data_IF_606111363943
#
_entry.id   IF_606111363943
#
_cell.length_a   1.000
_cell.length_b   1.000
_cell.length_c   1.000
_cell.angle_alpha   90.00
_cell.angle_beta   90.00
_cell.angle_gamma   90.00
#
_symmetry.space_group_name_H-M   'P 1'
#
loop_
_entity.id
_entity.type
_entity.pdbx_description
1 polymer ?
2 non-polymer ?
#
# COMPACT_ATOMS: atom_id res chain seq x y z
N UNK A 2 1.01 -21.16 9.92
CA UNK A 2 1.54 -20.29 8.83
C UNK A 2 1.63 -18.84 9.28
N UNK A 3 2.62 -18.12 8.75
CA UNK A 3 2.84 -16.70 9.09
C UNK A 3 2.66 -15.80 7.85
N UNK A 4 2.67 -16.39 6.66
CA UNK A 4 2.52 -15.65 5.41
C UNK A 4 1.07 -15.65 4.93
N UNK A 5 0.39 -16.79 5.10
CA UNK A 5 -1.02 -16.96 4.69
C UNK A 5 -1.98 -16.29 5.67
N UNK A 6 -1.65 -16.34 6.98
CA UNK A 6 -2.49 -15.74 8.04
C UNK A 6 -2.60 -14.22 7.90
N UNK A 7 -1.52 -13.60 7.39
CA UNK A 7 -1.48 -12.14 7.17
C UNK A 7 -2.46 -11.71 6.06
N UNK A 8 -2.78 -12.66 5.18
CA UNK A 8 -3.72 -12.44 4.06
C UNK A 8 -5.17 -12.46 4.56
N UNK A 9 -5.40 -13.23 5.64
CA UNK A 9 -6.72 -13.38 6.27
C UNK A 9 -7.29 -12.05 6.78
N UNK A 10 -6.39 -11.20 7.30
CA UNK A 10 -6.76 -9.88 7.84
C UNK A 10 -7.07 -8.89 6.71
N UNK A 11 -6.42 -9.13 5.56
CA UNK A 11 -6.56 -8.30 4.36
C UNK A 11 -7.95 -8.40 3.72
N UNK A 12 -8.64 -9.52 3.94
CA UNK A 12 -9.98 -9.72 3.38
C UNK A 12 -11.06 -9.00 4.20
N UNK A 13 -10.81 -8.84 5.51
CA UNK A 13 -11.76 -8.16 6.43
C UNK A 13 -11.85 -6.65 6.17
N UNK A 14 -10.74 -6.06 5.73
CA UNK A 14 -10.67 -4.61 5.44
C UNK A 14 -11.30 -4.27 4.07
N UNK A 15 -11.32 -5.27 3.16
CA UNK A 15 -11.90 -5.11 1.82
C UNK A 15 -13.42 -4.91 1.89
N UNK A 16 -14.01 -5.36 3.01
CA UNK A 16 -15.44 -5.23 3.23
C UNK A 16 -15.79 -4.27 4.36
N UNK A 17 -14.75 -3.74 5.02
CA UNK A 17 -14.95 -2.80 6.14
C UNK A 17 -14.87 -1.35 5.65
N UNK A 18 -13.79 -1.03 4.94
CA UNK A 18 -13.58 0.33 4.40
C UNK A 18 -13.91 0.41 2.91
N UNK A 19 -14.41 -0.71 2.34
CA UNK A 19 -14.77 -0.83 0.91
C UNK A 19 -13.63 -0.37 -0.02
N UNK A 20 -12.87 -1.35 -0.52
CA UNK A 20 -11.74 -1.08 -1.40
C UNK A 20 -11.73 -1.99 -2.64
N UNK A 21 -10.82 -1.72 -3.57
CA UNK A 21 -10.70 -2.50 -4.80
C UNK A 21 -9.50 -3.45 -4.74
N UNK A 22 -8.28 -2.92 -4.51
CA UNK A 22 -7.07 -3.74 -4.44
C UNK A 22 -6.14 -3.26 -3.33
N UNK A 23 -5.36 -4.20 -2.77
CA UNK A 23 -4.40 -3.90 -1.70
C UNK A 23 -3.02 -4.41 -2.08
N UNK A 24 -1.98 -3.69 -1.64
CA UNK A 24 -0.59 -4.07 -1.92
C UNK A 24 0.32 -3.73 -0.74
N UNK A 25 1.38 -4.52 -0.56
CA UNK A 25 2.33 -4.28 0.53
C UNK A 25 3.78 -4.37 0.05
N UNK A 26 4.50 -3.26 0.22
CA UNK A 26 5.91 -3.17 -0.18
C UNK A 26 6.81 -3.23 1.05
N UNK A 27 7.99 -3.81 0.88
CA UNK A 27 8.97 -3.93 1.97
C UNK A 27 10.17 -3.03 1.69
N UNK A 28 10.83 -2.59 2.78
CA UNK A 28 12.01 -1.71 2.68
C UNK A 28 13.28 -2.50 2.34
N UNK A 29 13.90 -2.12 1.21
CA UNK A 29 15.13 -2.76 0.75
C UNK A 29 16.18 -1.71 0.38
N UNK A 30 17.39 -1.90 0.90
CA UNK A 30 18.51 -0.99 0.64
C UNK A 30 19.81 -1.76 0.40
N UNK A 31 20.73 -1.13 -0.33
CA UNK A 31 22.03 -1.72 -0.65
C UNK A 31 23.15 -0.97 0.07
N UNK A 32 24.32 -1.61 0.18
CA UNK A 32 25.50 -1.01 0.84
C UNK A 32 26.18 0.06 -0.03
N UNK A 33 25.72 0.17 -1.28
CA UNK A 33 26.24 1.15 -2.24
C UNK A 33 25.48 2.48 -2.19
N UNK A 34 24.75 2.71 -1.08
CA UNK A 34 23.94 3.93 -0.87
C UNK A 34 22.82 4.03 -1.93
N UNK A 35 21.89 3.08 -1.86
CA UNK A 35 20.76 2.99 -2.79
C UNK A 35 19.63 2.24 -2.11
N UNK A 36 18.48 2.87 -2.03
CA UNK A 36 17.32 2.27 -1.40
C UNK A 36 16.16 2.19 -2.39
N UNK A 37 15.39 1.09 -2.31
CA UNK A 37 14.27 0.83 -3.23
C UNK A 37 13.12 0.07 -2.54
N UNK A 38 11.95 0.11 -3.19
CA UNK A 38 10.74 -0.57 -2.69
C UNK A 38 10.35 -1.72 -3.62
N UNK A 39 10.07 -2.88 -3.02
CA UNK A 39 9.66 -4.06 -3.78
C UNK A 39 8.55 -4.80 -3.04
N UNK A 40 7.36 -4.79 -3.65
CA UNK A 40 6.18 -5.47 -3.10
C UNK A 40 6.25 -6.98 -3.31
N UNK A 41 6.02 -7.73 -2.22
CA UNK A 41 6.04 -9.20 -2.26
C UNK A 41 4.70 -9.71 -2.79
N UNK A 42 3.59 -9.21 -2.22
CA UNK A 42 2.25 -9.58 -2.67
C UNK A 42 1.69 -8.48 -3.55
N UNK A 43 1.12 -8.89 -4.69
CA UNK A 43 0.56 -7.96 -5.66
C UNK A 43 -0.88 -8.33 -6.01
N UNK A 44 -1.75 -7.29 -6.05
CA UNK A 44 -3.19 -7.43 -6.36
C UNK A 44 -3.88 -8.42 -5.41
N UNK A 45 -4.56 -7.86 -4.40
CA UNK A 45 -5.28 -8.67 -3.41
C UNK A 45 -6.78 -8.39 -3.54
N UNK A 46 -7.57 -9.46 -3.61
CA UNK A 46 -9.02 -9.36 -3.73
C UNK A 46 -9.72 -10.20 -2.67
N UNK A 47 -11.02 -9.94 -2.48
CA UNK A 47 -11.82 -10.67 -1.49
C UNK A 47 -12.16 -12.10 -1.98
N UNK A 48 -11.41 -13.07 -1.45
CA UNK A 48 -11.60 -14.46 -1.82
C UNK A 48 -10.49 -14.97 -2.72
N UNK A 49 -9.25 -14.54 -2.44
CA UNK A 49 -8.08 -14.95 -3.23
C UNK A 49 -7.00 -15.55 -2.33
N UNK A 50 -6.17 -16.42 -2.92
CA UNK A 50 -5.08 -17.09 -2.20
C UNK A 50 -3.76 -16.31 -2.36
N UNK A 51 -2.73 -16.71 -1.59
CA UNK A 51 -1.41 -16.07 -1.63
C UNK A 51 -0.66 -16.40 -2.92
N UNK A 52 -0.87 -17.63 -3.41
CA UNK A 52 -0.24 -18.11 -4.66
C UNK A 52 -0.59 -17.21 -5.86
N UNK A 53 -1.80 -16.60 -5.81
CA UNK A 53 -2.27 -15.70 -6.85
C UNK A 53 -1.75 -14.26 -6.63
N UNK A 54 -1.25 -14.01 -5.41
CA UNK A 54 -0.72 -12.70 -5.03
C UNK A 54 0.82 -12.70 -5.01
N UNK A 55 1.43 -13.89 -5.15
CA UNK A 55 2.89 -14.04 -5.13
C UNK A 55 3.48 -13.96 -6.55
N UNK A 56 2.61 -14.03 -7.57
CA UNK A 56 3.03 -13.97 -8.97
C UNK A 56 2.99 -12.54 -9.48
N UNK A 57 4.06 -12.12 -10.19
CA UNK A 57 4.21 -10.76 -10.76
C UNK A 57 4.17 -9.69 -9.65
N UNK A 58 5.33 -9.07 -9.41
CA UNK A 58 5.45 -8.04 -8.38
C UNK A 58 5.91 -6.70 -8.98
N UNK A 59 5.59 -5.62 -8.27
CA UNK A 59 5.96 -4.26 -8.70
C UNK A 59 7.17 -3.75 -7.90
N UNK A 60 8.07 -3.07 -8.60
CA UNK A 60 9.28 -2.49 -7.99
C UNK A 60 9.29 -0.97 -8.16
N UNK A 61 9.24 -0.26 -7.04
CA UNK A 61 9.25 1.21 -7.04
C UNK A 61 10.48 1.74 -6.33
N UNK A 62 10.87 2.98 -6.66
CA UNK A 62 12.04 3.65 -6.07
C UNK A 62 11.73 4.20 -4.66
N UNK A 63 12.80 4.47 -3.89
CA UNK A 63 12.65 5.04 -2.53
C UNK A 63 12.55 6.56 -2.60
N UNK A 64 11.53 7.13 -1.92
CA UNK A 64 11.26 8.59 -1.91
C UNK A 64 11.09 9.11 -3.36
N UNK A 65 10.33 8.35 -4.15
CA UNK A 65 10.09 8.66 -5.55
C UNK A 65 8.60 8.84 -5.84
N UNK A 66 7.80 7.80 -5.54
CA UNK A 66 6.36 7.83 -5.76
C UNK A 66 5.60 8.41 -4.59
N UNK A 67 4.31 8.08 -4.51
CA UNK A 67 3.44 8.55 -3.41
C UNK A 67 3.75 7.84 -2.09
N UNK A 68 4.17 6.57 -2.20
CA UNK A 68 4.51 5.77 -1.02
C UNK A 68 5.93 6.13 -0.53
N UNK A 69 6.73 6.73 -1.41
CA UNK A 69 8.10 7.12 -1.10
C UNK A 69 8.18 8.28 -0.11
N UNK A 70 7.11 9.11 -0.08
CA UNK A 70 7.02 10.25 0.84
C UNK A 70 6.71 9.77 2.26
N UNK A 71 5.81 8.77 2.34
CA UNK A 71 5.42 8.16 3.62
C UNK A 71 6.49 7.16 4.10
N UNK A 72 7.19 6.56 3.13
CA UNK A 72 8.26 5.60 3.38
C UNK A 72 9.50 6.27 3.99
N UNK A 73 9.68 7.56 3.66
CA UNK A 73 10.82 8.35 4.14
C UNK A 73 10.62 8.85 5.59
N UNK A 74 9.39 9.26 5.92
CA UNK A 74 9.08 9.76 7.27
C UNK A 74 8.51 8.65 8.15
N UNK A 75 7.47 7.97 7.66
CA UNK A 75 6.84 6.89 8.41
C UNK A 75 5.58 7.34 9.14
N UNK A 76 4.65 7.97 8.38
CA UNK A 76 3.39 8.46 8.96
C UNK A 76 2.22 8.26 7.98
N UNK A 77 0.93 8.18 8.46
CA UNK A 77 -0.24 8.01 7.60
C UNK A 77 -0.60 9.31 6.85
N UNK A 78 -0.46 9.28 5.54
CA UNK A 78 -0.76 10.44 4.69
C UNK A 78 -1.83 10.10 3.65
N UNK A 79 -2.50 11.14 3.12
CA UNK A 79 -3.57 10.96 2.14
C UNK A 79 -3.17 11.48 0.76
N UNK A 80 -3.62 10.77 -0.28
CA UNK A 80 -3.35 11.16 -1.68
C UNK A 80 -4.67 11.35 -2.41
N UNK A 81 -4.83 12.52 -3.03
CA UNK A 81 -6.05 12.85 -3.79
C UNK A 81 -6.03 12.24 -5.20
N UNK A 82 -4.82 11.95 -5.73
CA UNK A 82 -4.64 11.34 -7.06
C UNK A 82 -3.16 11.03 -7.33
N UNK A 83 -2.79 9.74 -7.20
CA UNK A 83 -1.40 9.29 -7.41
C UNK A 83 -0.98 9.33 -8.89
N UNK A 84 -1.68 8.55 -9.74
CA UNK A 84 -1.37 8.44 -11.17
C UNK A 84 -1.44 9.79 -11.93
N UNK A 85 -1.99 10.83 -11.29
CA UNK A 85 -2.12 12.16 -11.91
C UNK A 85 -1.37 13.24 -11.09
N UNK A 86 -0.50 12.79 -10.18
CA UNK A 86 0.28 13.71 -9.34
C UNK A 86 1.69 13.93 -9.91
N UNK A 87 2.35 15.09 -9.60
CA UNK A 87 3.71 15.37 -10.11
C UNK A 87 4.80 14.47 -9.51
N UNK A 88 4.47 13.82 -8.39
CA UNK A 88 5.42 12.93 -7.71
C UNK A 88 4.86 11.49 -7.63
N UNK A 89 4.81 10.83 -8.79
CA UNK A 89 4.31 9.46 -8.88
C UNK A 89 5.15 8.62 -9.86
N UNK A 90 5.05 7.29 -9.71
CA UNK A 90 5.77 6.36 -10.58
C UNK A 90 4.82 5.82 -11.65
N UNK A 91 5.14 6.11 -12.91
CA UNK A 91 4.30 5.70 -14.06
C UNK A 91 4.68 4.32 -14.63
N UNK A 92 5.58 3.59 -13.95
CA UNK A 92 6.01 2.26 -14.41
C UNK A 92 4.99 1.17 -14.06
N UNK A 93 4.25 1.37 -12.94
CA UNK A 93 3.22 0.41 -12.50
C UNK A 93 1.97 0.56 -13.39
N UNK A 94 1.68 1.81 -13.79
CA UNK A 94 0.51 2.13 -14.65
C UNK A 94 0.59 1.40 -16.00
N UNK A 95 1.82 1.05 -16.41
CA UNK A 95 2.06 0.35 -17.67
C UNK A 95 1.55 -1.09 -17.62
N UNK A 96 1.84 -1.79 -16.52
CA UNK A 96 1.43 -3.19 -16.32
C UNK A 96 0.03 -3.33 -15.68
N UNK A 97 -0.36 -2.37 -14.82
CA UNK A 97 -1.67 -2.42 -14.15
C UNK A 97 -2.79 -1.80 -14.98
N UNK A 98 -2.43 -0.89 -15.91
CA UNK A 98 -3.41 -0.21 -16.78
C UNK A 98 -4.64 0.31 -16.04
N UNK A 99 -4.44 0.74 -14.79
CA UNK A 99 -5.52 1.22 -13.93
C UNK A 99 -5.19 2.62 -13.39
N UNK A 100 -6.21 3.48 -13.39
CA UNK A 100 -6.08 4.85 -12.88
C UNK A 100 -7.01 5.05 -11.69
N UNK A 101 -6.42 5.30 -10.52
CA UNK A 101 -7.17 5.51 -9.28
C UNK A 101 -7.54 6.98 -9.08
N UNK A 102 -8.72 7.21 -8.50
CA UNK A 102 -9.19 8.58 -8.21
C UNK A 102 -8.70 9.04 -6.84
N UNK A 103 -8.46 8.06 -5.94
CA UNK A 103 -7.96 8.36 -4.59
C UNK A 103 -7.21 7.15 -4.01
N UNK A 104 -6.10 7.42 -3.31
CA UNK A 104 -5.30 6.36 -2.67
C UNK A 104 -4.83 6.81 -1.28
N UNK A 105 -4.89 5.86 -0.34
CA UNK A 105 -4.48 6.10 1.04
C UNK A 105 -3.02 5.65 1.25
N UNK A 106 -2.19 6.57 1.72
CA UNK A 106 -0.77 6.28 1.96
C UNK A 106 -0.51 6.08 3.45
N UNK A 107 -0.23 4.84 3.83
CA UNK A 107 0.05 4.47 5.23
C UNK A 107 1.20 3.47 5.32
N UNK A 108 2.30 3.82 6.07
CA UNK A 108 3.47 2.93 6.20
C UNK A 108 3.25 1.79 7.21
N UNK A 109 4.00 0.68 7.01
CA UNK A 109 3.90 -0.49 7.88
C UNK A 109 5.13 -0.56 8.79
N UNK A 110 4.91 -0.44 10.11
CA UNK A 110 6.00 -0.50 11.08
C UNK A 110 5.64 -1.44 12.25
N UNK A 111 6.67 -1.83 13.00
CA UNK A 111 6.53 -2.69 14.17
C UNK A 111 6.56 -1.82 15.43
N UNK A 112 6.11 -2.37 16.57
CA UNK A 112 6.08 -1.59 17.82
C UNK A 112 7.50 -1.22 18.28
N UNK A 113 7.74 0.11 18.32
CA UNK A 113 9.02 0.75 18.70
C UNK A 113 9.35 1.88 17.70
N UNK A 114 8.39 2.19 16.79
CA UNK A 114 8.53 3.25 15.75
C UNK A 114 9.51 2.83 14.64
N UNK A 115 9.79 1.53 14.55
CA UNK A 115 10.70 0.98 13.52
C UNK A 115 9.90 0.52 12.30
N UNK A 116 10.22 1.09 11.13
CA UNK A 116 9.54 0.77 9.87
C UNK A 116 10.12 -0.51 9.23
N UNK A 117 9.25 -1.22 8.50
CA UNK A 117 9.63 -2.46 7.80
C UNK A 117 9.16 -2.44 6.34
N UNK A 118 7.96 -1.89 6.13
CA UNK A 118 7.38 -1.79 4.78
C UNK A 118 6.38 -0.65 4.66
N UNK A 119 5.67 -0.61 3.53
CA UNK A 119 4.67 0.43 3.27
C UNK A 119 3.37 -0.20 2.74
N UNK A 120 2.22 0.32 3.20
CA UNK A 120 0.91 -0.19 2.79
C UNK A 120 0.12 0.86 2.01
N UNK A 121 -0.37 0.47 0.83
CA UNK A 121 -1.17 1.36 -0.04
C UNK A 121 -2.31 0.57 -0.67
N UNK A 122 -3.50 1.18 -0.68
CA UNK A 122 -4.68 0.55 -1.26
C UNK A 122 -5.35 1.50 -2.26
N UNK A 123 -5.46 1.05 -3.52
CA UNK A 123 -6.09 1.87 -4.57
C UNK A 123 -7.54 1.44 -4.80
N UNK A 124 -8.45 2.38 -4.58
CA UNK A 124 -9.89 2.16 -4.74
C UNK A 124 -10.57 3.38 -5.35
N UNK A 125 -11.04 3.22 -6.59
CA UNK A 125 -11.73 4.29 -7.32
C UNK A 125 -13.15 4.52 -6.77
N UNK A 126 -13.35 5.71 -6.18
CA UNK A 126 -14.65 6.09 -5.60
C UNK A 126 -15.04 7.50 -6.03
N UNK A 127 -16.35 7.73 -6.15
CA UNK A 127 -16.88 9.04 -6.55
C UNK A 127 -17.39 9.80 -5.33
N UNK A 128 -17.21 11.13 -5.35
CA UNK A 128 -17.66 11.98 -4.26
C UNK A 128 -17.20 13.41 -4.41
N UNK A 129 -17.97 14.34 -3.83
CA UNK A 129 -17.65 15.77 -3.89
C UNK A 129 -17.21 16.28 -2.52
N UNK A 130 -16.21 17.17 -2.53
CA UNK A 130 -15.68 17.73 -1.30
C UNK A 130 -14.25 17.32 -1.03
N UNK A 131 -14.07 16.45 -0.02
CA UNK A 131 -12.75 15.97 0.35
C UNK A 131 -12.44 14.60 -0.24
N UNK A 132 -11.30 14.04 0.15
CA UNK A 132 -10.87 12.72 -0.33
C UNK A 132 -11.23 11.63 0.67
N UNK A 133 -10.76 11.77 1.91
CA UNK A 133 -11.02 10.80 2.98
C UNK A 133 -11.33 11.50 4.31
N UNK A 134 -11.89 10.73 5.25
CA UNK A 134 -12.24 11.24 6.58
C UNK A 134 -11.19 10.84 7.61
N UNK A 135 -11.25 11.45 8.80
CA UNK A 135 -10.30 11.17 9.89
C UNK A 135 -10.60 9.82 10.57
N UNK A 136 -11.84 9.35 10.45
CA UNK A 136 -12.27 8.07 11.06
C UNK A 136 -11.82 6.87 10.20
N UNK A 137 -11.64 7.10 8.89
CA UNK A 137 -11.22 6.06 7.95
C UNK A 137 -9.70 5.80 8.02
N UNK A 138 -8.95 6.81 8.49
CA UNK A 138 -7.48 6.71 8.62
C UNK A 138 -7.06 5.86 9.82
N UNK A 139 -7.93 5.78 10.84
CA UNK A 139 -7.65 5.00 12.05
C UNK A 139 -7.91 3.51 11.84
N UNK A 140 -8.80 3.18 10.89
CA UNK A 140 -9.15 1.78 10.58
C UNK A 140 -8.07 1.10 9.72
N UNK A 141 -7.21 1.91 9.09
CA UNK A 141 -6.13 1.39 8.24
C UNK A 141 -4.85 1.07 9.03
N UNK A 142 -4.47 1.97 9.95
CA UNK A 142 -3.26 1.80 10.77
C UNK A 142 -3.43 0.80 11.91
N UNK A 143 -4.68 0.61 12.36
CA UNK A 143 -4.98 -0.33 13.45
C UNK A 143 -4.91 -1.79 12.98
N UNK A 144 -5.26 -2.02 11.70
CA UNK A 144 -5.23 -3.36 11.10
C UNK A 144 -3.79 -3.79 10.75
N UNK A 145 -2.94 -2.80 10.38
CA UNK A 145 -1.54 -3.08 10.03
C UNK A 145 -0.67 -3.26 11.28
N UNK A 146 -1.08 -2.64 12.40
CA UNK A 146 -0.35 -2.74 13.68
C UNK A 146 -0.20 -4.18 14.17
N UNK A 147 -1.28 -4.98 14.01
CA UNK A 147 -1.29 -6.39 14.42
C UNK A 147 -0.64 -7.30 13.37
N UNK A 148 -0.97 -7.04 12.09
CA UNK A 148 -0.44 -7.82 10.96
C UNK A 148 1.01 -7.42 10.63
N UNK A 149 1.37 -6.17 10.97
CA UNK A 149 2.71 -5.63 10.71
C UNK A 149 3.84 -6.47 11.28
N UNK A 150 3.58 -7.15 12.41
CA UNK A 150 4.57 -8.00 13.08
C UNK A 150 4.57 -9.41 12.46
X LIG B 1 2.90 5.48 -6.87
X LIG B 1 2.65 6.96 -7.08
X LIG B 1 3.63 4.97 -5.64
X LIG B 1 3.64 4.75 -8.18
X LIG B 1 3.81 3.27 -8.09
X LIG B 1 2.38 2.59 -7.96
X LIG B 1 2.25 1.25 -7.83
X LIG B 1 1.61 3.15 -6.81
X LIG B 1 1.49 4.64 -6.97
X LIG B 1 0.36 2.32 -6.93
X LIG B 1 -0.73 3.06 -7.55
X LIG B 1 0.84 1.07 -7.68
X LIG B 1 0.65 -0.20 -6.94
X LIG B 1 1.30 -0.74 -5.84
X LIG B 1 0.75 -1.94 -5.52
X LIG B 1 -0.24 -2.18 -6.40
X LIG B 1 -1.33 -3.25 -6.74
X LIG B 1 -1.42 -4.30 -6.05
X LIG B 1 -2.32 -3.07 -7.93
X LIG B 1 -2.34 -1.88 -8.83
X LIG B 1 -3.21 -1.72 -9.86
X LIG B 1 -1.30 -0.89 -8.47
X LIG B 1 -0.31 -1.02 -7.32
X LIG B 1 4.24 2.88 -8.88
X LIG B 1 4.27 3.06 -7.23
X LIG B 1 2.02 2.91 -8.91
X LIG B 1 2.04 3.05 -5.92
X LIG B 1 0.02 2.10 -6.09
X LIG B 1 -0.44 3.30 -8.50
X LIG B 1 0.39 1.27 -8.75
X LIG B 1 1.93 -0.40 -5.42
X LIG B 1 -2.93 -3.75 -8.05
X LIG B 1 -3.74 -2.45 -9.88
X LIG B 1 -3.02 -0.92 -10.26
#
# INVERSE_FOLDING_TARGET
>A
MDVTALCHKIFLHIHGLISADRYSLFLVCEDSSKDKFLISRLFDVAEGSTLEEASNNCIRLEWNKGIVGHVAAFGEPLNIKDAYEDPRFNAEVDQITGYKTQSILCMPIKNHREEVVGVAQAINKKSGNGGTFTEKDEKDFAEYLAFCGEVLHNAQLYETSLLENKRNLEHHHHHH
>B hetero
1 35G P O1P O2P O5' C5' C4' O4' C3' O3' C2' O2' C1' N9 C8 N7 C5 C6 O6 N1 C2 N2 N3 C4 H5'1 H5'2 H4' H3' H2' HO2' H1' H8 HN1 HN21 HN22
#
